data_IF_021083081699
#
_entry.id   IF_021083081699
#
_cell.length_a   1.000
_cell.length_b   1.000
_cell.length_c   1.000
_cell.angle_alpha   90.00
_cell.angle_beta   90.00
_cell.angle_gamma   90.00
#
_symmetry.space_group_name_H-M   'P 1'
#
loop_
_entity.id
_entity.type
_entity.pdbx_description
1 polymer ?
#
# COMPACT_ATOMS: atom_id res chain seq x y z
N UNK A 1 -14.54 -8.42 19.53
CA UNK A 1 -14.53 -8.31 18.04
C UNK A 1 -15.00 -9.55 17.31
N UNK A 2 -15.78 -10.04 16.47
CA UNK A 2 -15.93 -10.73 15.33
C UNK A 2 -14.79 -10.08 14.32
N UNK A 3 -14.41 -10.83 13.79
CA UNK A 3 -13.10 -11.36 12.85
C UNK A 3 -13.57 -11.56 11.44
N UNK A 4 -14.54 -10.37 10.95
CA UNK A 4 -15.77 -10.51 9.66
C UNK A 4 -14.51 -10.34 8.77
N UNK A 5 -14.18 -10.90 7.59
CA UNK A 5 -13.25 -10.39 6.15
C UNK A 5 -13.84 -9.03 5.55
N UNK A 6 -12.86 -8.40 5.74
CA UNK A 6 -12.88 -7.18 4.59
C UNK A 6 -13.71 -6.94 3.64
N UNK A 7 -14.13 -7.94 3.17
CA UNK A 7 -15.48 -8.02 2.25
C UNK A 7 -16.62 -7.55 2.35
N UNK A 8 -16.92 -7.57 4.10
CA UNK A 8 -18.18 -7.30 4.95
C UNK A 8 -18.33 -6.01 4.36
N UNK A 9 -17.08 -5.05 4.59
CA UNK A 9 -17.38 -3.44 4.51
C UNK A 9 -17.39 -2.96 3.01
N UNK A 10 -17.30 -3.79 2.20
CA UNK A 10 -17.79 -3.43 0.50
C UNK A 10 -19.42 -3.79 0.43
N UNK A 11 -20.18 -4.46 1.35
CA UNK A 11 -21.71 -4.72 1.30
C UNK A 11 -22.25 -3.51 1.33
N UNK A 12 -22.84 -3.00 0.31
CA UNK A 12 -23.46 -1.44 0.07
C UNK A 12 -24.18 -1.21 1.41
N UNK A 13 -25.32 -2.04 1.93
CA UNK A 13 -25.34 -1.37 3.31
C UNK A 13 -24.80 -1.50 4.47
N UNK A 14 -23.41 -2.13 4.22
CA UNK A 14 -22.74 -1.79 5.65
C UNK A 14 -21.64 -0.40 5.22
N UNK A 15 -21.02 -0.38 3.75
CA UNK A 15 -20.52 0.65 3.30
C UNK A 15 -21.67 2.20 3.27
N UNK A 16 -22.84 2.22 3.29
CA UNK A 16 -23.81 2.96 3.70
C UNK A 16 -23.81 3.31 5.15
N UNK A 17 -23.70 2.58 5.92
CA UNK A 17 -23.89 2.38 7.27
C UNK A 17 -22.46 2.68 8.13
N UNK A 18 -21.38 2.92 7.41
CA UNK A 18 -20.19 2.33 7.75
C UNK A 18 -19.89 4.11 7.25
N UNK A 19 -19.84 5.22 8.49
CA UNK A 19 -19.78 6.39 8.15
C UNK A 19 -18.39 6.60 7.86
N UNK A 20 -17.87 6.69 7.21
CA UNK A 20 -16.96 6.61 6.81
C UNK A 20 -16.90 6.98 4.70
N UNK A 21 -16.65 8.46 4.88
CA UNK A 21 -16.93 9.37 3.68
C UNK A 21 -15.88 8.87 2.74
N UNK A 22 -16.04 8.88 1.60
CA UNK A 22 -14.95 8.30 0.57
C UNK A 22 -13.51 9.30 0.71
N UNK A 23 -12.31 8.43 1.23
CA UNK A 23 -11.43 9.29 1.08
C UNK A 23 -10.72 10.28 -0.51
N UNK A 24 -10.88 11.52 -0.10
CA UNK A 24 -10.32 12.23 -1.29
C UNK A 24 -9.11 11.64 -2.49
N UNK A 25 -9.43 11.77 -3.72
CA UNK A 25 -8.18 11.28 -4.33
C UNK A 25 -7.07 11.76 -4.06
N UNK A 26 -7.17 13.42 -3.98
CA UNK A 26 -5.77 13.95 -3.82
C UNK A 26 -5.43 13.98 -1.88
N UNK A 27 -6.29 13.55 -1.06
CA UNK A 27 -5.91 13.00 0.06
C UNK A 27 -5.06 11.88 -0.01
N UNK A 28 -5.47 10.29 -0.49
CA UNK A 28 -5.11 9.12 -1.12
C UNK A 28 -3.81 9.57 -1.80
N UNK A 29 -3.76 10.08 -2.91
CA UNK A 29 -2.49 10.40 -3.21
C UNK A 29 -1.01 10.75 -2.45
N UNK A 30 -1.81 12.30 -1.54
CA UNK A 30 -0.67 12.35 -0.69
C UNK A 30 -0.05 11.66 0.14
N UNK A 31 -1.17 10.93 0.79
CA UNK A 31 -0.42 9.48 1.41
C UNK A 31 0.17 8.55 0.81
N UNK A 32 -0.18 7.92 0.07
CA UNK A 32 0.73 6.96 -0.86
C UNK A 32 1.91 7.50 -0.92
N UNK A 33 2.08 8.72 -1.66
CA UNK A 33 3.37 9.68 -1.41
C UNK A 33 4.67 9.58 -0.50
N UNK A 34 3.45 9.83 0.60
CA UNK A 34 4.61 10.15 2.12
C UNK A 34 4.65 8.25 2.43
N UNK A 35 3.94 7.21 2.64
CA UNK A 35 4.30 5.63 2.64
C UNK A 35 5.22 5.38 1.42
N UNK A 36 5.29 5.73 0.17
CA UNK A 36 6.23 6.06 -0.83
C UNK A 36 7.78 6.01 -0.50
N UNK A 37 7.57 7.31 0.10
CA UNK A 37 8.96 7.70 0.48
C UNK A 37 9.62 7.22 2.07
N UNK A 38 8.70 7.10 3.08
CA UNK A 38 8.84 6.07 3.76
C UNK A 38 10.11 5.08 4.01
N UNK A 39 9.51 4.08 3.09
CA UNK A 39 9.42 2.50 3.00
C UNK A 39 10.79 2.61 1.90
N UNK A 40 10.81 3.98 0.80
CA UNK A 40 11.84 3.94 -0.30
C UNK A 40 13.18 4.11 1.20
N UNK A 41 12.88 5.06 1.83
CA UNK A 41 14.20 5.40 2.38
C UNK A 41 14.65 4.15 3.53
N UNK A 42 13.95 3.76 4.21
CA UNK A 42 14.10 2.13 4.67
C UNK A 42 14.98 1.58 4.59
N UNK A 43 14.42 1.33 2.65
CA UNK A 43 14.80 0.19 2.15
C UNK A 43 16.29 0.61 1.25
N UNK A 44 16.58 1.99 1.17
CA UNK A 44 18.02 2.57 0.90
C UNK A 44 18.68 2.45 2.05
N UNK A 45 18.59 2.20 3.26
CA UNK A 45 19.39 1.32 4.50
C UNK A 45 20.03 0.27 4.59
N UNK A 46 19.25 -0.22 4.24
CA UNK A 46 19.39 -1.96 4.31
C UNK A 46 20.06 -2.14 2.89
N UNK A 47 19.51 -2.15 1.55
CA UNK A 47 20.14 -2.13 0.18
C UNK A 47 21.49 -1.47 0.12
N UNK A 48 22.15 -2.19 -0.19
CA UNK A 48 23.67 -1.62 -0.49
C UNK A 48 24.11 -0.87 -1.83
N UNK A 49 23.09 -1.59 -3.15
CA UNK A 49 23.03 -1.42 -4.26
C UNK A 49 22.06 -0.78 -4.84
N UNK A 50 21.95 0.14 -6.29
CA UNK A 50 20.48 0.65 -6.69
C UNK A 50 19.49 -0.68 -7.19
N UNK A 51 18.26 -0.15 -6.60
CA UNK A 51 17.28 -0.79 -6.59
C UNK A 51 16.03 0.27 -6.83
N UNK A 52 14.93 -0.37 -7.81
CA UNK A 52 13.86 0.08 -7.85
C UNK A 52 12.80 -0.21 -6.88
N UNK A 53 11.81 1.05 -6.75
CA UNK A 53 11.00 0.86 -6.28
C UNK A 53 9.42 0.25 -6.80
N UNK A 54 8.65 -0.86 -6.74
CA UNK A 54 7.27 -1.04 -7.66
C UNK A 54 5.99 -0.44 -6.81
N UNK A 55 5.38 0.28 -7.08
CA UNK A 55 4.13 0.58 -6.51
C UNK A 55 2.78 -0.68 -6.87
N UNK A 56 2.16 -1.54 -7.10
CA UNK A 56 1.25 -2.58 -7.09
C UNK A 56 -0.42 -2.47 -5.94
N UNK A 57 -1.52 -2.75 -6.55
CA UNK A 57 -2.10 -2.77 -5.52
C UNK A 57 -3.47 -2.31 -6.29
N UNK A 58 -4.54 -2.79 -5.34
CA UNK A 58 -6.44 -2.68 -5.75
C UNK A 58 -7.01 -2.05 -5.14
N UNK A 59 -8.65 -2.44 -5.07
CA UNK A 59 -9.01 -1.54 -4.26
C UNK A 59 -9.06 -1.48 -2.54
N UNK A 60 -8.55 -2.48 -2.23
CA UNK A 60 -7.79 -2.74 -0.54
C UNK A 60 -6.47 -2.94 -0.17
N UNK A 61 -6.10 -2.80 -0.79
CA UNK A 61 -4.21 -3.31 -0.41
C UNK A 61 -3.32 -2.48 -0.59
N UNK A 62 -2.45 -1.84 -1.35
CA UNK A 62 -0.90 -1.71 -1.96
C UNK A 62 0.19 -1.84 -1.50
N UNK A 63 0.11 -2.91 -1.97
CA UNK A 63 2.12 -3.33 -1.80
C UNK A 63 3.05 -2.45 -2.80
N UNK A 64 4.04 -2.24 -1.73
CA UNK A 64 5.33 -1.08 -2.04
C UNK A 64 6.93 -2.33 -1.82
N UNK A 65 7.11 -2.70 -2.83
CA UNK A 65 8.16 -3.85 -3.28
C UNK A 65 9.72 -2.64 -3.30
N UNK A 66 10.57 -3.09 -3.18
CA UNK A 66 11.82 -2.88 -3.61
C UNK A 66 12.22 -4.52 -4.53
N UNK A 67 12.66 -3.76 -5.50
CA UNK A 67 13.20 -4.59 -6.98
C UNK A 67 14.63 -4.13 -6.95
N UNK A 68 15.66 -5.41 -7.12
CA UNK A 68 17.21 -5.14 -6.71
C UNK A 68 17.57 -6.55 -7.44
N UNK A 69 18.59 -6.29 -8.29
CA UNK A 69 19.55 -7.53 -8.93
C UNK A 69 19.78 -8.37 -7.90
N UNK A 70 19.41 -9.28 -7.66
CA UNK A 70 20.30 -10.32 -6.44
C UNK A 70 21.27 -11.14 -7.84
N UNK A 71 22.56 -10.88 -7.58
CA UNK A 71 23.90 -11.71 -7.70
C UNK A 71 23.90 -12.90 -7.61
N UNK A 72 23.34 -13.45 -6.97
CA UNK A 72 22.89 -14.80 -6.33
C UNK A 72 21.79 -15.72 -7.10
N UNK A 73 21.02 -15.13 -7.26
CA UNK A 73 19.88 -16.04 -7.49
C UNK A 73 20.44 -15.64 -9.65
N UNK A 74 20.96 -16.78 -10.02
CA UNK A 74 21.13 -16.94 -11.44
C UNK A 74 20.14 -17.87 -11.94
#
# INVERSE_FOLDING_TARGET
MDRMPVSFCERPLVRKNAKMEPISAATLQKYIHILYTYVRDDIALKLSKKFGVVLSGGRHFIAIMAVFDDPTVS
#
